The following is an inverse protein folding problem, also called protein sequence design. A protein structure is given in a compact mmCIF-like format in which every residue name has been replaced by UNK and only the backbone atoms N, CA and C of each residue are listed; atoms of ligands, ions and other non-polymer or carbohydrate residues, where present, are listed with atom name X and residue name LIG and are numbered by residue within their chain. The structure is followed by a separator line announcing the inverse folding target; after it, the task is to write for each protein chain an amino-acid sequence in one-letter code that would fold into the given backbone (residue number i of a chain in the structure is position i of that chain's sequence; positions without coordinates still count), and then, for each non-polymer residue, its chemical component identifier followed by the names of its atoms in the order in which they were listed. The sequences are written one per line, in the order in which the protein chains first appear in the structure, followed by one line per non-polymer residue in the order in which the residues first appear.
data_IF_538931820973
#
_entry.id   IF_538931820973
#
_cell.length_a   1.000
_cell.length_b   1.000
_cell.length_c   1.000
_cell.angle_alpha   90.00
_cell.angle_beta   90.00
_cell.angle_gamma   90.00
#
_symmetry.space_group_name_H-M   'P 1'
#
loop_
_entity.id
_entity.type
_entity.pdbx_description
1 polymer ?
#
# COMPACT_ATOMS: atom_id res chain seq x y z
N UNK A 1 -8.10 13.04 -22.41
CA UNK A 1 -6.55 12.43 -22.26
C UNK A 1 -6.90 10.27 -21.88
N UNK A 2 -7.37 9.82 -22.97
CA UNK A 2 -7.49 8.29 -22.41
C UNK A 2 -6.06 8.21 -21.75
N UNK A 3 -5.73 8.13 -20.63
CA UNK A 3 -4.60 7.55 -20.21
C UNK A 3 -4.82 6.66 -20.09
N UNK A 4 -4.70 5.19 -20.91
CA UNK A 4 -3.90 3.97 -20.53
C UNK A 4 -3.07 3.80 -19.44
N UNK A 5 -3.27 3.96 -18.58
CA UNK A 5 -2.58 3.48 -16.61
C UNK A 5 -2.84 2.32 -17.13
N UNK A 6 -1.33 1.79 -17.59
CA UNK A 6 -1.16 0.28 -17.38
C UNK A 6 -1.54 -0.26 -16.44
N UNK A 7 -2.76 -0.57 -16.16
CA UNK A 7 -3.18 -1.43 -14.96
C UNK A 7 -2.38 -2.35 -14.54
N UNK A 8 -2.18 -2.55 -13.27
CA UNK A 8 -1.23 -3.86 -12.52
C UNK A 8 -2.15 -4.81 -12.90
N UNK A 9 -1.29 -6.04 -13.56
CA UNK A 9 -1.51 -7.47 -13.47
C UNK A 9 -2.13 -7.91 -12.06
N UNK A 10 -3.61 -8.86 -12.12
CA UNK A 10 -3.92 -9.12 -10.98
C UNK A 10 -3.11 -9.92 -10.09
N UNK A 11 -2.08 -10.46 -10.40
CA UNK A 11 -0.73 -11.26 -9.48
C UNK A 11 -0.39 -10.13 -9.16
N UNK A 12 0.25 -8.96 -9.54
CA UNK A 12 1.04 -7.76 -9.18
C UNK A 12 0.22 -7.06 -8.51
N UNK A 13 -0.99 -7.00 -8.17
CA UNK A 13 -2.06 -6.33 -7.89
C UNK A 13 -1.97 -7.37 -6.17
N UNK A 14 -2.29 -8.30 -6.59
CA UNK A 14 -2.45 -9.31 -5.29
C UNK A 14 -1.04 -9.03 -4.35
N UNK A 15 0.05 -9.34 -4.93
CA UNK A 15 1.36 -9.23 -4.34
C UNK A 15 1.64 -7.74 -3.16
N UNK A 16 1.38 -6.93 -4.29
CA UNK A 16 1.33 -5.35 -3.63
C UNK A 16 0.41 -5.02 -2.76
N UNK A 17 -0.63 -5.13 -2.61
CA UNK A 17 -1.86 -5.85 -2.08
C UNK A 17 -1.47 -6.06 -0.34
N UNK A 18 -0.91 -7.41 -0.86
CA UNK A 18 -0.44 -7.97 0.52
C UNK A 18 1.10 -7.14 1.48
N UNK A 19 2.10 -6.98 0.35
CA UNK A 19 3.03 -5.85 0.94
C UNK A 19 2.52 -4.48 1.84
N UNK A 20 1.51 -4.12 0.91
CA UNK A 20 1.01 -3.04 1.87
C UNK A 20 0.01 -3.49 3.12
N UNK A 21 -0.58 -4.58 3.41
CA UNK A 21 -1.07 -5.04 4.41
C UNK A 21 -0.05 -5.08 5.74
N UNK A 22 0.99 -6.01 5.04
CA UNK A 22 2.10 -6.50 6.09
C UNK A 22 2.84 -5.21 6.39
N UNK A 23 3.18 -4.25 5.66
CA UNK A 23 3.60 -2.85 6.34
C UNK A 23 2.53 -2.04 7.27
N UNK A 24 1.20 -2.18 6.82
CA UNK A 24 0.25 -0.91 7.49
C UNK A 24 0.66 -1.73 9.35
N UNK A 25 0.27 -3.23 9.02
CA UNK A 25 0.31 -3.85 10.48
C UNK A 25 2.00 -3.60 11.11
N UNK A 26 3.04 -3.95 10.42
CA UNK A 26 4.31 -3.48 11.26
C UNK A 26 4.22 -2.02 11.77
N UNK A 27 3.89 -1.05 10.57
CA UNK A 27 3.60 0.38 11.15
C UNK A 27 3.05 0.68 12.46
N UNK A 28 1.61 -0.03 12.49
CA UNK A 28 0.94 0.28 13.43
C UNK A 28 1.59 -0.97 14.91
N UNK A 29 1.81 -1.30 14.62
CA UNK A 29 2.79 -1.78 15.96
C UNK A 29 3.75 -0.89 16.45
N UNK A 30 4.34 -0.21 15.57
CA UNK A 30 5.49 0.96 16.05
C UNK A 30 4.55 2.42 16.23
N UNK A 31 3.51 2.04 15.98
CA UNK A 31 2.94 3.51 15.99
C UNK A 31 1.98 3.37 17.41
N UNK A 32 1.78 2.33 18.34
CA UNK A 32 0.69 2.20 19.05
C UNK A 32 -0.43 2.27 18.72
N UNK A 33 -1.03 1.71 17.59
CA UNK A 33 -1.64 1.26 16.92
C UNK A 33 -2.31 2.20 15.85
N UNK A 34 -1.85 3.19 15.84
CA UNK A 34 -2.32 4.02 14.80
C UNK A 34 -2.18 3.71 13.34
N UNK A 35 -3.37 3.72 12.64
CA UNK A 35 -3.08 3.47 11.06
C UNK A 35 -1.84 4.77 10.43
N UNK A 36 -1.60 4.13 9.83
CA UNK A 36 -0.73 5.51 8.63
C UNK A 36 -0.41 5.51 7.62
N UNK A 37 -0.72 5.94 6.23
CA UNK A 37 -1.48 5.81 5.44
C UNK A 37 -0.39 5.43 4.60
N UNK A 38 -0.08 3.98 3.48
CA UNK A 38 1.31 3.27 2.92
C UNK A 38 1.83 4.20 2.19
N UNK A 39 1.61 5.72 1.76
CA UNK A 39 1.86 6.60 0.85
C UNK A 39 2.91 7.65 1.79
N UNK A 40 2.27 7.72 2.93
CA UNK A 40 3.48 8.34 3.61
C UNK A 40 4.61 7.66 4.42
N UNK A 41 3.96 6.20 4.50
CA UNK A 41 5.82 5.36 4.72
C UNK A 41 6.77 5.38 3.29
N UNK A 42 6.54 5.38 2.37
CA UNK A 42 7.41 5.57 1.07
C UNK A 42 8.25 6.95 1.19
N UNK A 43 9.85 6.75 1.30
CA UNK A 43 10.48 7.67 1.69
C UNK A 43 10.83 7.93 2.84
N UNK A 44 10.23 7.73 3.51
CA UNK A 44 10.51 7.87 5.47
C UNK A 44 11.51 7.23 6.15
N UNK A 45 11.98 7.69 7.22
CA UNK A 45 12.81 6.78 7.48
C UNK A 45 12.20 5.08 8.39
N UNK A 46 11.13 5.22 8.31
CA UNK A 46 10.40 4.06 8.83
C UNK A 46 9.51 3.18 7.58
N UNK A 47 10.15 3.67 6.46
CA UNK A 47 9.22 2.59 5.33
C UNK A 47 9.62 1.02 5.44
N UNK A 48 8.82 -0.37 5.36
CA UNK A 48 8.82 -1.01 5.48
C UNK A 48 9.68 -1.83 4.10
N UNK A 49 10.45 -2.53 4.42
CA UNK A 49 11.20 -3.53 3.32
C UNK A 49 10.50 -3.86 2.51
N UNK A 50 9.10 -4.80 2.72
CA UNK A 50 8.54 -5.10 1.79
C UNK A 50 8.03 -4.39 0.78
N UNK A 51 7.69 -2.98 1.46
CA UNK A 51 7.15 -1.73 -0.03
C UNK A 51 8.00 -1.68 -0.89
N UNK A 52 9.42 -1.92 -0.73
CA UNK A 52 10.86 -1.66 -1.74
C UNK A 52 10.83 -1.93 -2.60
N UNK A 53 10.40 -3.38 -2.99
CA UNK A 53 9.80 -4.29 -4.13
C UNK A 53 9.00 -3.47 -5.64
N UNK A 54 8.09 -2.39 -4.80
CA UNK A 54 7.05 -2.01 -5.42
C UNK A 54 7.01 -0.58 -6.03
N UNK A 55 6.67 0.25 -7.00
CA UNK A 55 6.81 1.24 -7.25
C UNK A 55 5.80 2.25 -6.39
N UNK A 56 5.57 3.52 -6.56
CA UNK A 56 4.65 4.05 -5.70
C UNK A 56 3.37 4.21 -6.22
N UNK A 57 2.98 4.09 -8.02
CA UNK A 57 1.85 3.70 -8.29
C UNK A 57 1.36 2.23 -8.42
N UNK A 58 2.35 1.14 -8.03
CA UNK A 58 1.54 -0.02 -7.20
C UNK A 58 1.26 -0.18 -6.64
N UNK A 59 1.78 0.49 -4.93
CA UNK A 59 1.19 0.99 -3.96
C UNK A 59 0.28 2.15 -3.66
N UNK A 60 -0.47 2.81 -4.86
CA UNK A 60 -1.72 3.72 -4.51
C UNK A 60 -2.73 2.97 -5.53
N UNK A 61 -2.70 1.68 -6.10
CA UNK A 61 -3.28 0.86 -6.48
C UNK A 61 -3.86 0.18 -5.97
N UNK A 62 -3.15 -0.27 -5.22
CA UNK A 62 -2.86 -1.71 -4.02
C UNK A 62 -3.66 -1.01 -2.85
N UNK A 63 -3.41 0.45 -2.29
CA UNK A 63 -3.94 0.63 -1.45
C UNK A 63 -5.81 1.28 -1.51
N UNK A 64 -5.72 1.76 -2.76
CA UNK A 64 -6.99 2.09 -3.45
C UNK A 64 -8.21 0.93 -3.50
N UNK A 65 -6.93 -0.55 -3.87
CA UNK A 65 -7.91 -2.06 -3.97
C UNK A 65 -8.13 -2.06 -2.78
N UNK A 66 -7.30 -2.26 -1.75
CA UNK A 66 -7.78 -2.87 -0.50
C UNK A 66 -9.17 -1.60 0.66
N UNK A 67 -8.99 -0.34 0.22
CA UNK A 67 -9.77 0.28 0.59
C UNK A 67 -11.41 -0.40 -0.20
N UNK A 68 -11.57 -0.31 -1.45
CA UNK A 68 -12.60 -0.83 -2.24
C UNK A 68 -12.72 -2.43 -1.44
N UNK A 69 -12.13 -3.09 -1.23
CA UNK A 69 -12.77 -4.52 -0.15
C UNK A 69 -12.97 -3.74 1.12
N UNK A 70 -12.97 -2.82 1.45
CA UNK A 70 -13.16 -2.72 3.01
C UNK A 70 -12.38 -3.10 4.21
N UNK A 71 -10.67 -3.54 3.78
CA UNK A 71 -9.73 -4.14 4.50
C UNK A 71 -9.40 -2.98 5.07
N UNK A 72 -8.98 -1.89 4.61
CA UNK A 72 -8.51 -0.44 5.07
C UNK A 72 -9.39 0.46 5.24
N UNK A 73 -9.87 1.12 6.26
CA UNK A 73 -10.59 2.26 6.26
C UNK A 73 -10.10 3.58 5.41
N UNK A 74 -10.70 4.51 4.94
CA UNK A 74 -10.59 6.24 4.95
C UNK A 74 -11.24 6.53 6.79
N UNK A 75 -10.36 6.25 7.49
CA UNK A 75 -10.62 7.03 8.91
C UNK A 75 -10.26 8.76 8.70
#
# INVERSE_FOLDING_TARGET
MNEDYERLSAERLIDAAEAVLLAVAEVAELSSGHYVDPMEMLGSSFQPECLCDFTREEIVEATAFLHRLGVLNHD
#
